data_IF_825781501544
#
_entry.id   IF_825781501544
#
_cell.length_a   1.000
_cell.length_b   1.000
_cell.length_c   1.000
_cell.angle_alpha   90.00
_cell.angle_beta   90.00
_cell.angle_gamma   90.00
#
_symmetry.space_group_name_H-M   'P 1'
#
loop_
_entity.id
_entity.type
_entity.pdbx_description
1 polymer ?
#
# COMPACT_ATOMS: atom_id res chain seq x y z
N UNK A 1 -2.01 -17.50 9.21
CA UNK A 1 -2.42 -17.06 7.95
C UNK A 1 -2.20 -15.77 7.69
N UNK A 2 -1.41 -15.07 8.75
CA UNK A 2 -1.45 -13.77 7.84
C UNK A 2 -0.26 -13.27 6.55
N UNK A 3 0.79 -13.84 6.62
CA UNK A 3 1.30 -14.35 5.51
C UNK A 3 0.91 -14.07 3.50
N UNK A 4 -0.51 -14.53 4.19
CA UNK A 4 -1.27 -14.67 1.95
C UNK A 4 -1.52 -13.54 1.62
N UNK A 5 -2.11 -12.30 2.63
CA UNK A 5 -2.97 -11.09 2.14
C UNK A 5 -1.88 -10.40 1.01
N UNK A 6 -0.91 -9.93 1.44
CA UNK A 6 -0.07 -8.93 0.72
C UNK A 6 0.42 -9.15 -0.26
N UNK A 7 0.14 -10.21 -1.26
CA UNK A 7 0.46 -10.52 -2.82
C UNK A 7 -0.16 -9.34 -3.89
N UNK A 8 -1.42 -9.42 -3.15
CA UNK A 8 -2.37 -8.32 -4.15
C UNK A 8 -2.51 -6.82 -4.20
N UNK A 9 -1.51 -6.19 -4.06
CA UNK A 9 -1.58 -4.65 -4.89
C UNK A 9 -0.37 -4.10 -5.29
N UNK A 10 -0.61 -4.17 -6.94
CA UNK A 10 0.13 -3.05 -7.40
C UNK A 10 0.23 -3.66 -9.11
N UNK A 11 -0.68 -3.19 -10.12
CA UNK A 11 -0.23 -2.88 -11.49
C UNK A 11 0.58 -1.33 -11.77
N UNK A 12 1.31 -1.38 -12.63
CA UNK A 12 2.00 -0.90 -13.45
C UNK A 12 3.72 -1.08 -13.12
N UNK A 13 4.26 -1.28 -14.40
CA UNK A 13 5.22 -1.46 -14.96
C UNK A 13 6.62 -1.05 -13.91
N UNK A 14 6.61 -0.30 -12.81
CA UNK A 14 7.80 -0.14 -11.78
C UNK A 14 8.19 -1.40 -10.90
N UNK A 15 7.36 -2.59 -11.17
CA UNK A 15 7.02 -3.50 -10.07
C UNK A 15 8.44 -4.48 -10.23
N UNK A 16 9.35 -4.61 -11.07
CA UNK A 16 10.63 -5.19 -10.76
C UNK A 16 12.07 -4.81 -10.12
N UNK A 17 11.86 -3.81 -9.94
CA UNK A 17 13.29 -2.49 -9.00
C UNK A 17 12.09 -2.66 -7.75
N UNK A 18 11.28 -2.77 -7.53
CA UNK A 18 10.10 -2.45 -6.25
C UNK A 18 10.35 -3.68 -5.29
N UNK A 19 10.11 -4.98 -6.61
CA UNK A 19 9.98 -6.12 -6.04
C UNK A 19 11.45 -6.58 -5.41
N UNK A 20 12.24 -6.45 -6.14
CA UNK A 20 13.84 -6.13 -5.34
C UNK A 20 14.09 -6.01 -4.31
N UNK A 21 13.79 -4.17 -4.03
CA UNK A 21 14.16 -3.60 -2.30
C UNK A 21 13.05 -4.11 -1.84
N UNK A 22 11.88 -5.24 -1.94
CA UNK A 22 11.11 -5.81 -1.14
C UNK A 22 11.69 -7.42 -0.94
N UNK A 23 12.39 -7.54 -1.65
CA UNK A 23 13.06 -9.33 -1.16
C UNK A 23 14.35 -8.73 -0.74
N UNK A 24 14.26 -9.18 0.82
CA UNK A 24 15.60 -9.15 1.82
C UNK A 24 16.67 -10.02 1.29
N UNK A 25 16.94 -9.89 -0.32
CA UNK A 25 18.33 -10.36 -0.92
C UNK A 25 19.68 -9.04 -0.27
N UNK A 26 20.02 -9.73 0.85
CA UNK A 26 21.24 -8.57 1.60
C UNK A 26 22.15 -8.47 0.86
N UNK A 27 22.67 -9.20 -0.16
CA UNK A 27 23.88 -8.52 -0.61
C UNK A 27 23.39 -7.72 -1.98
N UNK A 28 22.48 -7.37 -3.09
CA UNK A 28 22.33 -6.60 -3.77
C UNK A 28 22.09 -5.24 -3.18
N UNK A 29 21.73 -5.11 -2.07
CA UNK A 29 21.60 -3.89 -1.50
C UNK A 29 22.45 -3.53 -0.79
N UNK A 30 23.42 -4.51 -0.09
CA UNK A 30 24.91 -3.98 0.47
C UNK A 30 25.65 -2.89 -0.60
N UNK A 31 25.75 -3.88 -1.92
CA UNK A 31 26.29 -3.33 -3.56
C UNK A 31 26.05 -1.86 -3.81
N UNK A 32 24.47 -1.50 -3.83
CA UNK A 32 23.78 -0.59 -3.86
C UNK A 32 24.12 0.02 -2.72
N UNK A 33 24.28 0.50 -1.86
CA UNK A 33 24.54 1.23 -0.48
C UNK A 33 26.11 1.79 -0.61
N UNK A 34 26.72 0.96 -1.18
CA UNK A 34 28.45 1.43 -1.28
C UNK A 34 28.14 2.07 -2.65
N UNK A 35 27.69 1.97 -3.46
CA UNK A 35 27.83 2.10 -4.97
C UNK A 35 27.29 3.87 -4.84
N UNK A 36 25.76 4.00 -3.94
CA UNK A 36 25.95 5.16 -4.35
C UNK A 36 26.40 6.41 -3.35
N UNK A 37 27.15 6.08 -1.94
CA UNK A 37 28.23 7.23 -1.53
C UNK A 37 29.17 7.54 -1.93
N UNK A 38 29.02 6.81 -3.84
CA UNK A 38 30.61 7.97 -4.04
C UNK A 38 30.08 8.55 -5.52
N UNK A 39 28.64 8.64 -6.44
CA UNK A 39 28.46 8.55 -7.35
C UNK A 39 27.13 9.09 -7.29
N UNK A 40 26.32 10.03 -7.90
CA UNK A 40 24.85 11.06 -8.32
C UNK A 40 23.98 9.63 -8.51
N UNK A 41 22.85 9.62 -7.67
CA UNK A 41 22.09 8.43 -8.03
C UNK A 41 21.31 8.74 -9.05
N UNK A 42 21.21 7.82 -10.34
CA UNK A 42 20.14 7.87 -11.70
C UNK A 42 19.08 8.06 -11.05
N UNK A 43 18.05 8.64 -12.03
CA UNK A 43 16.92 9.21 -11.51
C UNK A 43 15.69 8.21 -11.51
N UNK A 44 15.78 6.81 -12.28
CA UNK A 44 15.21 5.56 -12.24
C UNK A 44 15.17 4.70 -11.15
N UNK A 45 16.63 5.01 -10.24
CA UNK A 45 16.95 3.91 -8.88
C UNK A 45 16.94 4.66 -7.48
N UNK A 46 16.17 6.31 -7.88
CA UNK A 46 16.61 6.93 -6.68
C UNK A 46 15.69 7.06 -5.46
N UNK A 47 14.33 6.36 -6.08
CA UNK A 47 13.56 6.17 -5.09
C UNK A 47 13.65 4.76 -4.09
N UNK A 48 13.81 3.69 -4.98
CA UNK A 48 14.56 2.94 -4.32
C UNK A 48 15.60 3.38 -3.63
N UNK A 49 16.93 3.30 -4.08
CA UNK A 49 17.97 3.89 -3.41
C UNK A 49 17.87 4.61 -2.15
N UNK A 50 16.82 5.72 -2.23
CA UNK A 50 16.37 6.49 -0.68
C UNK A 50 15.84 6.00 -0.10
N UNK A 51 14.79 5.06 -0.18
CA UNK A 51 13.90 4.56 0.38
C UNK A 51 14.99 3.02 1.56
N UNK A 52 15.90 2.60 0.70
CA UNK A 52 16.76 1.40 1.25
C UNK A 52 17.70 2.16 2.20
N UNK A 53 18.42 3.65 1.92
CA UNK A 53 19.40 4.17 2.50
C UNK A 53 18.65 4.28 3.92
N UNK A 54 17.56 4.74 4.09
CA UNK A 54 16.17 5.08 5.23
C UNK A 54 16.24 3.70 5.75
N UNK A 55 15.44 2.45 5.59
CA UNK A 55 15.41 1.50 6.04
C UNK A 55 16.82 0.78 6.30
N UNK A 56 17.97 1.00 5.98
CA UNK A 56 19.30 0.23 6.55
C UNK A 56 20.02 1.39 7.37
N UNK A 57 19.97 2.10 7.50
CA UNK A 57 20.64 3.60 8.00
C UNK A 57 19.41 3.96 9.52
N UNK A 58 19.56 2.41 10.07
CA UNK A 58 17.99 3.04 11.14
C UNK A 58 17.95 3.90 11.86
N UNK A 59 17.21 4.34 12.28
CA UNK A 59 16.57 5.32 13.03
C UNK A 59 17.40 6.57 13.21
N UNK A 60 16.72 7.69 13.72
CA UNK A 60 17.20 9.40 14.20
C UNK A 60 18.53 9.11 14.84
N UNK A 61 18.88 8.09 15.32
CA UNK A 61 20.36 7.85 15.69
C UNK A 61 21.23 8.08 15.06
N UNK A 62 21.27 7.40 13.43
CA UNK A 62 22.75 8.02 13.06
C UNK A 62 22.11 9.13 12.57
N UNK A 63 21.49 9.66 12.20
CA UNK A 63 21.51 11.21 11.43
C UNK A 63 20.75 11.05 9.96
N UNK A 64 20.94 9.90 9.65
CA UNK A 64 20.11 9.75 7.92
C UNK A 64 18.91 10.08 7.59
N UNK A 65 17.97 9.82 8.49
CA UNK A 65 16.53 10.34 8.39
C UNK A 65 16.49 11.61 8.23
N UNK A 66 16.92 12.36 9.13
CA UNK A 66 17.33 14.00 9.07
C UNK A 66 17.56 14.66 7.47
N UNK A 67 19.19 13.67 7.46
CA UNK A 67 19.43 14.71 6.14
C UNK A 67 18.80 14.22 5.02
N UNK A 68 17.56 12.94 5.12
CA UNK A 68 16.75 12.85 4.20
C UNK A 68 15.17 14.21 4.47
N UNK A 69 15.72 14.37 5.43
CA UNK A 69 14.27 15.90 5.45
C UNK A 69 15.03 17.20 5.27
N UNK A 70 16.25 17.19 5.61
CA UNK A 70 17.23 18.20 5.09
C UNK A 70 16.52 18.37 3.42
N UNK A 71 17.08 16.95 3.30
CA UNK A 71 17.27 17.28 1.65
C UNK A 71 15.83 17.52 1.19
N UNK A 72 14.93 17.05 1.25
CA UNK A 72 13.55 17.54 1.19
C UNK A 72 12.90 19.24 1.10
N UNK A 73 13.81 19.32 1.99
CA UNK A 73 13.73 20.72 2.54
C UNK A 73 14.27 22.25 1.48
N UNK A 74 15.62 21.13 0.97
CA UNK A 74 16.64 22.23 0.35
C UNK A 74 16.89 21.87 -1.19
N UNK A 75 16.08 20.82 -1.35
CA UNK A 75 16.16 20.42 -3.18
C UNK A 75 15.27 21.44 -3.78
N UNK A 76 15.57 21.66 -5.15
CA UNK A 76 14.75 22.53 -5.95
C UNK A 76 14.30 21.63 -7.11
N UNK A 77 14.33 20.71 -7.18
CA UNK A 77 14.04 19.55 -7.87
C UNK A 77 12.43 18.98 -7.40
N UNK A 78 11.17 18.95 -8.22
CA UNK A 78 9.87 18.71 -7.15
C UNK A 78 9.92 17.09 -7.78
N UNK A 79 10.79 16.39 -8.62
CA UNK A 79 11.01 14.63 -8.44
C UNK A 79 11.64 14.25 -7.08
N UNK A 80 12.85 15.29 -6.90
CA UNK A 80 13.78 14.76 -6.05
C UNK A 80 13.29 14.84 -4.43
N UNK A 81 12.33 16.22 -4.47
CA UNK A 81 11.61 16.49 -3.42
C UNK A 81 10.18 15.14 -3.27
N UNK A 82 9.88 15.10 -4.18
CA UNK A 82 8.84 13.37 -3.84
C UNK A 82 9.57 12.15 -3.55
N UNK A 83 10.90 11.61 -4.04
CA UNK A 83 11.59 10.58 -3.97
C UNK A 83 11.98 10.99 -2.31
N UNK A 84 12.26 11.85 -1.81
CA UNK A 84 12.99 12.22 -0.17
C UNK A 84 11.66 12.02 0.27
N UNK A 85 10.42 12.53 0.18
CA UNK A 85 9.52 12.21 0.82
C UNK A 85 8.85 11.03 0.79
N UNK A 86 9.13 9.89 -0.26
CA UNK A 86 8.84 8.30 -0.27
C UNK A 86 10.07 7.97 0.83
N UNK A 87 11.12 8.46 0.74
CA UNK A 87 11.92 7.82 1.83
C UNK A 87 11.86 8.10 2.60
N UNK A 88 11.53 9.32 3.24
CA UNK A 88 11.29 9.60 5.10
C UNK A 88 10.42 8.69 5.23
N UNK A 89 9.12 7.78 4.48
CA UNK A 89 8.17 6.89 4.68
C UNK A 89 8.70 5.21 4.85
N UNK A 90 10.38 5.09 4.64
CA UNK A 90 10.65 3.80 4.76
C UNK A 90 11.49 3.78 5.89
N UNK A 91 11.44 4.35 6.48
CA UNK A 91 12.11 4.05 8.26
C UNK A 91 10.92 2.65 8.73
N UNK A 92 12.18 2.38 9.49
CA UNK A 92 11.38 0.80 10.11
C UNK A 92 10.92 1.20 11.98
N UNK A 93 10.98 3.02 11.81
CA UNK A 93 10.82 3.20 13.01
C UNK A 93 9.16 4.13 13.34
N UNK A 94 8.17 3.06 14.02
CA UNK A 94 6.78 4.01 13.95
C UNK A 94 6.18 5.21 14.78
N UNK A 95 7.35 5.19 15.96
CA UNK A 95 7.21 5.72 16.93
C UNK A 95 7.65 7.32 16.33
N UNK A 96 8.89 7.34 15.16
CA UNK A 96 9.48 8.78 14.60
C UNK A 96 7.96 9.07 13.07
N UNK A 97 7.71 8.06 12.96
CA UNK A 97 6.47 8.35 12.31
C UNK A 97 5.50 9.00 12.73
N UNK A 98 4.86 8.57 13.72
CA UNK A 98 4.08 8.91 14.65
C UNK A 98 4.35 10.13 15.22
N UNK A 99 5.05 10.30 15.57
CA UNK A 99 5.55 11.91 16.25
C UNK A 99 5.71 12.88 14.62
N UNK A 100 6.00 12.30 13.72
CA UNK A 100 6.20 13.64 12.52
C UNK A 100 4.47 13.84 12.30
N UNK A 101 3.92 13.02 12.45
CA UNK A 101 2.28 12.94 12.38
C UNK A 101 1.75 13.80 13.31
N UNK A 102 1.77 13.50 14.18
CA UNK A 102 1.53 14.44 15.75
C UNK A 102 2.00 16.08 15.51
N UNK A 103 3.19 16.52 14.98
CA UNK A 103 3.63 17.57 14.33
C UNK A 103 2.70 18.46 13.60
N UNK A 104 1.82 17.83 12.87
CA UNK A 104 1.05 18.81 12.06
C UNK A 104 -0.02 19.30 13.09
N UNK A 105 -0.31 18.41 14.10
CA UNK A 105 -1.29 18.68 14.87
C UNK A 105 -1.07 20.43 15.48
N UNK A 106 0.39 20.27 15.66
CA UNK A 106 0.40 21.69 16.46
C UNK A 106 1.08 22.74 15.40
N UNK A 107 0.67 22.54 14.16
CA UNK A 107 0.99 23.52 13.02
C UNK A 107 3.19 23.45 12.75
N UNK A 108 3.96 22.61 13.44
CA UNK A 108 5.37 22.56 13.64
C UNK A 108 5.66 21.47 12.45
N UNK A 109 4.95 20.68 11.97
CA UNK A 109 5.47 19.33 10.56
C UNK A 109 6.86 20.44 9.99
N UNK A 110 7.78 19.66 9.45
CA UNK A 110 8.58 20.19 9.16
C UNK A 110 8.43 20.24 7.56
N UNK A 111 7.22 19.24 7.48
CA UNK A 111 6.51 19.07 5.93
C UNK A 111 6.06 20.04 5.69
N UNK A 112 6.58 20.79 4.07
CA UNK A 112 4.87 21.62 4.04
C UNK A 112 3.64 21.08 3.91
N UNK A 113 2.32 22.33 4.28
CA UNK A 113 0.87 21.80 4.22
C UNK A 113 0.54 20.89 2.65
N UNK A 114 1.35 21.48 1.80
CA UNK A 114 0.76 21.41 0.47
C UNK A 114 0.97 19.94 -0.14
N UNK A 115 2.54 19.13 0.72
CA UNK A 115 2.91 17.90 0.59
C UNK A 115 2.22 17.20 1.44
N UNK A 116 0.93 17.44 2.38
CA UNK A 116 0.66 16.24 3.05
C UNK A 116 -0.56 15.15 2.58
N UNK A 117 -0.22 15.64 1.24
CA UNK A 117 -1.51 14.40 0.74
C UNK A 117 0.02 13.35 0.50
N UNK A 118 0.68 14.16 -0.45
CA UNK A 118 1.94 12.95 -1.19
C UNK A 118 2.54 12.47 0.31
N UNK A 119 3.11 12.69 1.71
CA UNK A 119 3.19 12.62 2.65
C UNK A 119 2.33 10.90 3.21
N UNK A 120 1.06 10.93 2.90
CA UNK A 120 0.12 9.93 3.69
C UNK A 120 0.18 9.15 2.63
N UNK A 121 -0.03 9.73 1.54
CA UNK A 121 -0.10 8.37 -0.14
C UNK A 121 1.41 7.50 0.43
N UNK A 122 2.51 8.14 0.46
CA UNK A 122 4.23 7.83 0.92
C UNK A 122 3.89 6.04 1.96
N UNK A 123 3.47 6.72 3.31
CA UNK A 123 3.36 6.64 4.55
C UNK A 123 2.47 5.18 4.46
N UNK A 124 1.42 5.42 3.78
CA UNK A 124 0.51 4.45 3.32
C UNK A 124 0.73 3.16 2.52
N UNK A 125 2.13 3.19 1.71
CA UNK A 125 2.87 2.18 0.72
C UNK A 125 3.59 1.19 1.69
N UNK A 126 3.75 1.68 3.10
CA UNK A 126 4.95 0.39 4.29
C UNK A 126 3.77 0.01 4.90
N UNK A 127 4.11 -0.90 5.35
CA UNK A 127 3.41 -1.28 6.49
C UNK A 127 4.04 -0.50 7.93
N UNK A 128 5.01 -0.30 8.43
CA UNK A 128 5.20 0.87 9.60
C UNK A 128 4.79 2.00 9.28
N UNK A 129 3.79 2.65 8.45
CA UNK A 129 3.56 4.03 7.62
C UNK A 129 2.11 3.70 7.95
N UNK A 130 1.77 2.58 7.75
CA UNK A 130 0.11 2.27 7.39
C UNK A 130 -0.02 2.82 8.98
N UNK A 131 0.82 1.35 9.86
CA UNK A 131 0.23 1.30 11.23
C UNK A 131 0.30 3.33 11.91
N UNK A 132 1.63 3.99 11.92
CA UNK A 132 1.72 5.15 12.20
C UNK A 132 0.07 5.74 11.51
N UNK A 133 -0.08 5.72 10.57
CA UNK A 133 -1.43 6.38 10.25
C UNK A 133 -2.15 6.39 10.29
N UNK A 134 -2.78 4.80 10.65
CA UNK A 134 -3.86 4.21 11.78
C UNK A 134 -3.85 4.84 12.87
N UNK A 135 -2.52 4.80 13.65
CA UNK A 135 -2.61 4.94 15.02
C UNK A 135 -3.30 6.50 15.11
N UNK A 136 -2.22 7.31 14.45
CA UNK A 136 -2.66 8.95 14.32
C UNK A 136 -3.83 9.37 14.19
N UNK A 137 -4.78 8.32 13.17
CA UNK A 137 -6.46 8.94 13.15
C UNK A 137 -6.94 8.51 14.47
N UNK A 138 -6.68 6.72 14.68
CA UNK A 138 -7.54 6.27 15.98
C UNK A 138 -7.31 7.02 17.17
N UNK A 139 -5.69 7.81 17.65
CA UNK A 139 -5.60 8.21 19.19
C UNK A 139 -6.04 9.99 18.69
N UNK A 140 -6.17 10.56 17.33
CA UNK A 140 -5.96 12.59 17.45
C UNK A 140 -7.23 12.67 16.60
N UNK A 141 -8.25 11.58 16.32
CA UNK A 141 -8.96 11.84 15.58
C UNK A 141 -9.70 13.08 15.64
N UNK A 142 -9.87 13.59 17.17
CA UNK A 142 -10.88 15.05 17.38
C UNK A 142 -10.06 16.18 17.38
N UNK A 143 -8.89 16.26 17.72
CA UNK A 143 -7.55 16.57 17.89
C UNK A 143 -7.24 17.04 16.39
N UNK A 144 -7.27 16.22 15.34
CA UNK A 144 -7.60 16.58 13.70
C UNK A 144 -8.23 17.74 13.41
N UNK A 145 -10.11 17.16 13.83
CA UNK A 145 -11.22 17.50 13.26
C UNK A 145 -11.05 19.03 14.06
N UNK A 146 -10.86 19.16 15.08
CA UNK A 146 -10.79 20.94 15.46
C UNK A 146 -9.27 21.54 15.89
N UNK A 147 -8.38 21.49 15.52
CA UNK A 147 -7.30 22.16 15.51
C UNK A 147 -6.50 21.78 14.18
N UNK A 148 -6.86 20.90 13.28
CA UNK A 148 -5.92 20.95 12.03
C UNK A 148 -7.22 22.18 10.61
N UNK A 149 -6.72 22.48 10.05
CA UNK A 149 -7.01 23.68 8.87
C UNK A 149 -7.53 22.55 8.43
N UNK A 150 -9.38 22.48 8.27
CA UNK A 150 -9.65 21.37 6.95
C UNK A 150 -9.68 19.98 7.48
N UNK A 151 -9.56 19.84 8.74
CA UNK A 151 -9.09 18.57 9.77
C UNK A 151 -10.21 17.42 9.14
N UNK A 152 -11.55 17.67 8.90
CA UNK A 152 -12.21 16.76 8.55
C UNK A 152 -12.02 15.97 7.17
N UNK A 153 -11.69 16.76 5.65
CA UNK A 153 -10.90 16.36 4.96
C UNK A 153 -9.90 15.72 4.65
N UNK A 154 -8.76 16.19 5.65
CA UNK A 154 -7.76 15.52 5.97
C UNK A 154 -7.85 13.87 6.99
N UNK A 155 -8.93 13.65 7.86
CA UNK A 155 -9.41 12.66 8.46
C UNK A 155 -9.85 11.64 7.12
N UNK A 156 -10.95 12.24 6.34
CA UNK A 156 -11.55 11.98 5.01
C UNK A 156 -10.46 10.75 3.98
N UNK A 157 -9.48 12.05 3.76
CA UNK A 157 -8.62 11.76 2.96
C UNK A 157 -7.42 10.75 3.18
N UNK A 158 -6.80 10.64 4.87
CA UNK A 158 -6.16 9.43 5.09
C UNK A 158 -7.06 8.68 4.98
N UNK A 159 -7.79 8.60 5.61
CA UNK A 159 -8.87 7.12 5.80
C UNK A 159 -9.20 6.46 4.50
N UNK A 160 -9.41 6.99 3.21
CA UNK A 160 -9.70 6.72 2.05
C UNK A 160 -8.48 6.12 1.61
N UNK A 161 -7.18 6.73 1.70
CA UNK A 161 -5.80 6.24 1.41
C UNK A 161 -5.42 4.75 2.28
N UNK A 162 -5.38 4.45 3.76
CA UNK A 162 -5.71 3.58 4.00
C UNK A 162 -6.21 2.15 3.92
N UNK A 163 -7.96 2.48 3.39
CA UNK A 163 -9.06 2.06 2.93
C UNK A 163 -8.62 1.13 1.86
N UNK A 164 -7.80 1.69 0.84
CA UNK A 164 -7.55 1.09 -0.49
C UNK A 164 -5.95 0.56 -0.17
N UNK A 165 -5.81 0.36 1.14
CA UNK A 165 -3.89 -0.22 1.29
C UNK A 165 -4.13 -1.33 2.51
N UNK A 166 -4.87 -1.69 3.21
CA UNK A 166 -5.13 -2.07 3.95
C UNK A 166 -5.15 -3.66 3.54
N UNK A 167 -4.95 -4.70 4.43
CA UNK A 167 -4.98 -5.97 3.64
C UNK A 167 -5.08 -7.36 4.87
N UNK A 168 -4.14 -7.08 5.97
CA UNK A 168 -4.17 -7.79 7.21
C UNK A 168 -5.96 -7.51 7.72
N UNK A 169 -6.34 -8.49 8.45
CA UNK A 169 -7.31 -8.76 9.38
C UNK A 169 -7.38 -7.87 10.56
N UNK A 170 -6.21 -7.86 10.99
CA UNK A 170 -5.96 -6.70 12.27
C UNK A 170 -5.92 -5.03 11.53
N UNK A 171 -5.14 -4.80 10.54
CA UNK A 171 -5.24 -3.36 9.63
C UNK A 171 -7.43 -3.38 9.56
N UNK A 172 -7.77 -3.83 9.02
CA UNK A 172 -9.32 -4.33 8.66
C UNK A 172 -10.19 -3.87 9.36
N UNK A 173 -9.61 -4.43 10.77
CA UNK A 173 -10.21 -4.25 11.92
C UNK A 173 -10.47 -3.06 12.77
N UNK A 174 -9.23 -2.43 12.53
CA UNK A 174 -8.60 -0.98 13.32
C UNK A 174 -9.77 0.07 12.50
N UNK A 175 -9.97 -0.30 10.84
CA UNK A 175 -10.34 0.70 10.11
C UNK A 175 -11.98 0.03 10.73
N UNK A 176 -12.72 -0.05 10.63
CA UNK A 176 -13.94 -1.21 11.33
C UNK A 176 -14.43 -0.37 12.70
N UNK A 177 -13.35 -0.41 13.05
CA UNK A 177 -13.35 0.69 14.87
C UNK A 177 -13.44 1.89 14.95
N UNK A 178 -12.47 2.40 13.77
CA UNK A 178 -12.42 3.79 13.43
C UNK A 178 -13.86 4.30 12.59
N UNK A 179 -14.21 3.81 12.02
CA UNK A 179 -15.72 4.05 11.26
C UNK A 179 -16.61 3.65 11.85
N UNK A 180 -16.85 2.84 13.26
CA UNK A 180 -18.49 2.74 13.84
C UNK A 180 -17.98 3.09 15.19
N UNK A 181 -16.81 4.36 15.17
CA UNK A 181 -16.87 4.75 16.73
C UNK A 181 -17.85 5.49 16.94
N UNK A 182 -18.73 5.59 18.23
CA UNK A 182 -19.87 6.35 19.07
C UNK A 182 -19.70 7.78 18.98
N UNK A 183 -18.52 7.95 19.57
CA UNK A 183 -18.01 9.09 19.87
C UNK A 183 -18.15 10.51 18.77
N UNK A 184 -18.06 10.22 17.28
CA UNK A 184 -17.96 10.45 16.41
C UNK A 184 -19.17 11.14 15.89
N UNK A 185 -19.51 12.38 15.30
CA UNK A 185 -20.66 12.95 14.63
C UNK A 185 -21.23 12.27 13.35
N UNK A 186 -22.17 11.58 13.32
CA UNK A 186 -22.71 11.11 12.26
C UNK A 186 -22.90 11.60 10.98
N UNK A 187 -22.36 12.68 10.74
CA UNK A 187 -22.38 13.15 9.44
C UNK A 187 -20.52 12.55 8.78
N UNK A 188 -19.57 12.57 9.92
CA UNK A 188 -18.27 12.23 9.37
C UNK A 188 -18.52 10.49 9.51
N UNK A 189 -19.34 9.43 10.58
CA UNK A 189 -19.71 8.51 10.67
C UNK A 189 -19.98 7.88 9.13
N UNK A 190 -21.17 8.27 8.76
CA UNK A 190 -21.86 8.10 7.58
C UNK A 190 -20.63 7.99 6.52
N UNK A 191 -19.82 9.06 6.00
CA UNK A 191 -18.78 9.69 5.41
C UNK A 191 -18.26 8.41 5.60
N UNK A 192 -17.06 7.62 6.71
CA UNK A 192 -16.26 6.98 6.97
C UNK A 192 -17.23 5.60 6.66
N UNK A 193 -18.06 5.48 7.07
CA UNK A 193 -18.49 4.30 6.80
C UNK A 193 -18.76 3.44 4.96
N UNK A 194 -19.18 4.73 4.60
CA UNK A 194 -19.39 4.65 3.15
C UNK A 194 -17.90 4.30 2.39
N UNK A 195 -16.74 4.73 2.46
CA UNK A 195 -15.57 4.71 2.59
C UNK A 195 -15.37 3.32 2.57
N UNK A 196 -15.96 2.88 3.82
CA UNK A 196 -15.41 1.40 4.13
C UNK A 196 -15.66 0.13 3.47
N UNK A 197 -17.14 0.41 3.26
CA UNK A 197 -18.08 -0.33 2.17
C UNK A 197 -17.41 0.20 0.93
N UNK A 198 -16.95 0.89 0.38
CA UNK A 198 -16.96 1.19 -1.03
C UNK A 198 -15.16 0.68 -1.78
N UNK A 199 -14.41 0.24 -0.47
CA UNK A 199 -12.89 -0.10 -0.71
C UNK A 199 -12.57 -1.04 -0.20
N UNK A 200 -12.83 -1.27 1.50
CA UNK A 200 -12.44 -2.71 1.98
C UNK A 200 -13.07 -3.47 1.36
N UNK A 201 -15.14 -3.73 1.80
CA UNK A 201 -15.54 -4.75 1.42
C UNK A 201 -15.73 -4.77 0.40
N UNK A 202 -15.32 -4.55 -1.05
CA UNK A 202 -14.92 -4.76 -2.39
C UNK A 202 -13.95 -5.25 -2.50
N UNK A 203 -13.04 -5.19 -1.91
CA UNK A 203 -11.39 -5.73 -2.12
C UNK A 203 -11.67 -6.99 -1.34
N UNK A 204 -11.97 -7.13 -0.22
CA UNK A 204 -12.23 -8.26 0.54
C UNK A 204 -13.55 -9.36 -0.51
N UNK A 205 -14.12 -9.17 -1.12
CA UNK A 205 -15.27 -9.78 -2.08
C UNK A 205 -14.46 -9.93 -3.35
N UNK A 206 -13.79 -9.27 -3.85
CA UNK A 206 -12.31 -9.35 -4.57
C UNK A 206 -11.28 -10.00 -4.39
N UNK A 207 -11.16 -10.53 -3.09
CA UNK A 207 -10.00 -11.30 -2.90
C UNK A 207 -10.79 -12.72 -2.78
N UNK A 208 -11.85 -13.08 -2.47
CA UNK A 208 -12.79 -14.18 -2.09
C UNK A 208 -12.75 -14.89 -3.33
N UNK A 209 -13.42 -13.65 -4.59
CA UNK A 209 -13.77 -14.09 -5.51
C UNK A 209 -12.27 -14.51 -6.39
N UNK A 210 -11.39 -13.88 -6.87
CA UNK A 210 -10.12 -14.45 -7.59
C UNK A 210 -8.83 -15.14 -6.93
N UNK A 211 -8.53 -14.62 -4.98
CA UNK A 211 -7.15 -14.86 -4.96
C UNK A 211 -6.95 -16.07 -5.23
N UNK A 212 -7.54 -17.53 -4.74
CA UNK A 212 -7.49 -19.48 -5.45
C UNK A 212 -7.04 -18.86 -6.62
N UNK A 213 -7.70 -18.99 -7.65
CA UNK A 213 -7.02 -18.62 -9.07
C UNK A 213 -5.88 -17.67 -9.14
N UNK A 214 -5.25 -16.79 -8.82
CA UNK A 214 -4.39 -15.99 -8.76
C UNK A 214 -2.95 -16.86 -8.14
N UNK A 215 -3.71 -17.29 -7.02
CA UNK A 215 -2.57 -18.30 -6.12
C UNK A 215 -1.93 -19.66 -7.32
N UNK A 216 -2.85 -20.16 -7.80
CA UNK A 216 -2.73 -21.38 -8.60
C UNK A 216 -2.18 -20.51 -10.36
N UNK A 217 -2.21 -19.58 -10.62
CA UNK A 217 -1.42 -19.16 -11.92
C UNK A 217 -0.04 -19.04 -11.23
N UNK A 218 0.09 -18.34 -10.25
CA UNK A 218 1.13 -17.41 -9.66
C UNK A 218 2.25 -18.66 -9.05
N UNK A 219 1.64 -19.78 -8.22
CA UNK A 219 2.29 -21.26 -7.90
C UNK A 219 1.10 -22.02 -8.57
N UNK A 220 1.46 -22.79 -9.64
CA UNK A 220 0.43 -24.01 -9.84
C UNK A 220 1.07 -25.02 -8.22
N UNK A 221 -0.11 -25.63 -8.33
CA UNK A 221 0.31 -27.09 -7.12
C UNK A 221 0.21 -26.68 -5.99
N UNK A 222 0.40 -25.36 -5.98
CA UNK A 222 0.54 -24.50 -4.13
C UNK A 222 -0.60 -24.81 -3.24
N UNK A 223 -2.16 -25.11 -3.85
CA UNK A 223 -3.40 -24.73 -3.35
C UNK A 223 -3.61 -26.60 -3.29
N UNK A 224 -3.86 -26.43 -2.01
CA UNK A 224 -5.18 -28.45 -2.01
C UNK A 224 -6.23 -27.57 -1.97
N UNK A 225 -7.11 -28.33 -3.27
CA UNK A 225 -8.13 -28.04 -3.37
C UNK A 225 -9.07 -28.66 -2.61
N UNK A 226 -9.57 -28.20 -1.11
CA UNK A 226 -11.11 -28.58 -0.52
C UNK A 226 -12.07 -27.68 -1.02
N UNK A 227 -12.72 -28.14 -2.52
CA UNK A 227 -14.05 -27.51 -2.63
C UNK A 227 -15.14 -28.02 -1.70
N UNK A 228 -15.23 -26.60 -1.22
CA UNK A 228 -16.28 -26.06 -0.31
C UNK A 228 -17.35 -25.37 -1.33
N UNK A 229 -18.01 -26.59 -2.40
CA UNK A 229 -18.93 -26.11 -3.29
C UNK A 229 -20.23 -25.56 -2.29
N UNK A 230 -20.67 -24.28 -2.78
CA UNK A 230 -22.29 -23.75 -1.64
C UNK A 230 -23.32 -25.05 -2.24
N UNK A 231 -23.45 -25.25 -1.60
CA UNK A 231 -25.11 -26.49 -1.73
C UNK A 231 -26.10 -25.64 -2.07
N UNK A 232 -26.23 -26.38 -3.18
CA UNK A 232 -27.69 -26.10 -4.28
C UNK A 232 -28.19 -27.11 -4.13
N UNK A 233 -29.33 -27.09 -4.17
CA UNK A 233 -30.67 -28.08 -3.75
C UNK A 233 -31.07 -28.77 -4.96
N UNK A 234 -30.81 -29.96 -5.37
CA UNK A 234 -31.33 -31.06 -6.42
C UNK A 234 -32.53 -30.68 -6.42
N UNK A 235 -33.65 -30.49 -8.00
CA UNK A 235 -34.41 -31.71 -8.66
C UNK A 235 -34.72 -31.18 -10.10
N UNK A 236 -33.30 -32.38 -10.81
CA UNK A 236 -34.57 -33.27 -12.10
C UNK A 236 -35.84 -32.42 -13.41
N UNK A 237 -34.52 -32.32 -14.07
CA UNK A 237 -35.43 -32.98 -15.40
C UNK A 237 -35.04 -32.33 -16.34
N UNK A 238 -34.52 -32.89 -17.46
CA UNK A 238 -33.87 -33.62 -18.94
C UNK A 238 -34.47 -32.59 -19.91
N UNK A 239 -33.90 -31.55 -20.78
CA UNK A 239 -33.97 -31.41 -22.21
C UNK A 239 -32.42 -30.51 -23.03
N UNK A 240 -32.59 -31.00 -23.99
CA UNK A 240 -31.31 -30.60 -24.72
C UNK A 240 -31.52 -28.71 -26.05
N UNK A 241 -30.27 -28.84 -26.54
CA UNK A 241 -30.15 -27.56 -26.99
C UNK A 241 -29.92 -26.35 -26.92
N UNK A 242 -28.11 -25.59 -26.91
CA UNK A 242 -28.10 -24.59 -27.57
C UNK A 242 -28.82 -23.18 -27.40
N UNK A 243 -27.49 -22.37 -26.29
CA UNK A 243 -27.06 -20.98 -26.61
C UNK A 243 -26.30 -20.48 -25.47
N UNK A 244 -24.91 -20.53 -26.07
CA UNK A 244 -23.93 -20.10 -25.16
C UNK A 244 -24.68 -18.33 -24.97
N UNK A 245 -24.84 -17.88 -23.51
CA UNK A 245 -24.59 -16.34 -23.66
C UNK A 245 -22.74 -15.98 -23.28
N UNK A 246 -22.41 -14.87 -23.96
CA UNK A 246 -21.43 -14.04 -24.36
C UNK A 246 -20.27 -14.57 -23.39
N UNK A 247 -18.98 -14.95 -23.34
CA UNK A 247 -17.67 -15.34 -22.79
C UNK A 247 -16.72 -14.30 -23.95
N UNK A 248 -17.44 -12.56 -24.26
CA UNK A 248 -16.57 -12.37 -25.26
C UNK A 248 -15.83 -10.85 -24.29
N UNK A 249 -16.17 -10.36 -23.27
CA UNK A 249 -15.64 -9.42 -22.67
C UNK A 249 -14.17 -9.89 -22.21
N UNK A 250 -14.19 -10.96 -21.79
CA UNK A 250 -12.81 -11.32 -20.51
C UNK A 250 -11.26 -11.19 -21.39
N UNK A 251 -11.07 -12.14 -22.66
CA UNK A 251 -10.24 -12.15 -23.31
C UNK A 251 -8.76 -11.14 -23.55
N UNK A 252 -9.27 -9.86 -23.46
CA UNK A 252 -8.33 -8.48 -22.98
C UNK A 252 -7.50 -8.59 -21.89
N UNK A 253 -8.23 -8.81 -21.14
CA UNK A 253 -8.06 -9.20 -19.75
C UNK A 253 -6.78 -10.06 -19.35
N UNK A 254 -7.27 -11.62 -19.57
CA UNK A 254 -6.51 -12.61 -19.60
C UNK A 254 -5.31 -12.78 -20.81
N UNK A 255 -5.75 -11.61 -22.29
CA UNK A 255 -4.12 -11.69 -22.66
C UNK A 255 -3.50 -10.87 -22.43
N UNK A 256 -3.97 -9.49 -21.46
CA UNK A 256 -3.04 -8.74 -20.83
C UNK A 256 -1.56 -9.37 -19.49
N UNK A 257 -2.74 -10.47 -19.19
CA UNK A 257 -2.73 -11.36 -17.57
C UNK A 257 -1.26 -11.92 -18.64
N UNK A 258 -1.63 -12.82 -19.68
CA UNK A 258 -0.69 -13.62 -20.54
C UNK A 258 0.59 -13.15 -20.89
N UNK A 259 0.63 -11.56 -21.49
CA UNK A 259 1.74 -11.19 -22.00
C UNK A 259 2.50 -10.56 -20.65
N UNK A 260 2.03 -10.33 -19.54
CA UNK A 260 2.53 -10.60 -18.54
C UNK A 260 3.49 -11.10 -17.86
N UNK A 261 2.58 -12.41 -17.83
CA UNK A 261 3.20 -13.45 -17.80
C UNK A 261 4.64 -14.44 -18.59
N UNK A 262 4.07 -13.71 -20.15
CA UNK A 262 5.64 -14.46 -20.71
C UNK A 262 6.85 -13.25 -21.00
N UNK A 263 6.70 -11.97 -20.35
CA UNK A 263 7.75 -11.45 -20.50
C UNK A 263 8.24 -11.56 -18.99
N UNK A 264 7.73 -12.06 -17.69
CA UNK A 264 8.21 -12.28 -16.97
C UNK A 264 9.28 -13.67 -16.67
N UNK A 265 8.52 -14.78 -17.98
CA UNK A 265 9.54 -15.97 -17.78
C UNK A 265 10.83 -15.67 -19.19
N UNK A 266 10.64 -14.89 -20.04
CA UNK A 266 11.51 -14.48 -20.85
C UNK A 266 12.82 -14.07 -20.34
N UNK A 267 12.30 -12.60 -18.97
CA UNK A 267 13.64 -12.22 -18.43
C UNK A 267 14.20 -12.85 -17.34
N UNK A 268 13.32 -13.95 -16.52
CA UNK A 268 14.29 -14.86 -15.76
C UNK A 268 14.91 -15.55 -16.34
N UNK A 269 14.89 -16.43 -17.64
CA UNK A 269 15.55 -17.34 -18.13
C UNK A 269 16.60 -17.30 -18.83
N UNK A 270 16.86 -15.38 -19.03
CA UNK A 270 17.72 -15.03 -19.71
C UNK A 270 19.06 -14.31 -19.10
N UNK A 271 18.83 -14.43 -17.64
CA UNK A 271 20.31 -14.09 -16.65
C UNK A 271 21.02 -15.50 -16.03
#
# INVERSE_FOLDING_TARGET
MAERRRVIIFYSEIVILTVITRTRRASLCRDACVFFRRHRIPADIKDAAFCTAIRRGGSAADGTWEKMLDLYKTTRTHSERQSALHALSCTEDVQLLTTLLEMILENKCPIEKHDYNALFVALSSTSTGVTALTNFLRNHFASIINNVENGKNMVFTVYSILSSKVSTDQEITKMSEIASATTMPVEIKNKLRAIYHGEIENNLKWFDLYSIAIREIIKPGSTNISTTTPADKTQDDSKDSSSAPSIFHDYTTILRMLTVSLLIKFFINND
#
